data_IF_078329892655
#
_entry.id   IF_078329892655
#
_cell.length_a   1.000
_cell.length_b   1.000
_cell.length_c   1.000
_cell.angle_alpha   90.00
_cell.angle_beta   90.00
_cell.angle_gamma   90.00
#
_symmetry.space_group_name_H-M   'P 1'
#
loop_
_entity.id
_entity.type
_entity.pdbx_description
1 polymer ?
#
# COMPACT_ATOMS: atom_id res chain seq x y z
N UNK A 1 21.68 5.31 -1.63
CA UNK A 1 20.33 5.48 -1.81
C UNK A 1 19.22 5.21 -0.82
N UNK A 2 18.94 6.31 0.65
CA UNK A 2 18.06 5.93 1.70
C UNK A 2 16.92 4.90 1.29
N UNK A 3 17.34 3.78 1.71
CA UNK A 3 16.30 2.61 1.69
C UNK A 3 14.74 2.73 2.45
N UNK A 4 14.12 3.99 2.09
CA UNK A 4 13.28 3.93 3.45
C UNK A 4 11.57 3.15 2.68
N UNK A 5 11.21 2.36 3.28
CA UNK A 5 10.25 0.98 2.93
C UNK A 5 8.63 1.91 3.99
N UNK A 6 7.80 2.06 3.35
CA UNK A 6 6.38 2.06 3.94
C UNK A 6 6.10 0.43 3.43
N UNK A 7 5.67 -0.09 4.32
CA UNK A 7 4.20 -0.80 4.12
C UNK A 7 3.10 -0.55 4.68
N UNK A 8 1.96 -1.03 3.59
CA UNK A 8 0.76 -0.84 3.87
C UNK A 8 -0.13 -2.23 4.08
N UNK A 9 -0.47 -2.27 5.35
CA UNK A 9 -1.75 -3.18 5.18
C UNK A 9 -2.75 -3.26 5.27
N UNK A 10 -3.39 -4.33 4.47
CA UNK A 10 -5.33 -3.86 4.35
C UNK A 10 -5.65 -5.63 4.77
N UNK A 11 -6.74 -5.69 5.91
CA UNK A 11 -7.97 -6.72 5.77
C UNK A 11 -8.61 -6.90 4.80
N UNK A 12 -8.09 -8.26 4.00
CA UNK A 12 -8.77 -8.31 2.94
C UNK A 12 -10.47 -8.81 3.28
N UNK A 13 -10.48 -9.22 4.64
CA UNK A 13 -12.22 -9.42 5.17
C UNK A 13 -13.28 -7.97 5.05
N UNK A 14 -12.40 -7.03 5.29
CA UNK A 14 -12.73 -5.51 5.08
C UNK A 14 -13.16 -5.07 3.60
N UNK A 15 -12.93 -5.98 2.85
CA UNK A 15 -13.24 -5.99 1.38
C UNK A 15 -14.96 -6.51 0.50
N UNK A 16 -15.97 -5.21 0.59
CA UNK A 16 -17.03 -5.98 0.54
C UNK A 16 -17.23 -7.12 -0.83
N UNK A 17 -17.94 -8.15 0.04
CA UNK A 17 -18.39 -9.27 -1.15
C UNK A 17 -16.95 -10.35 -1.33
N UNK A 18 -16.01 -9.64 -0.51
CA UNK A 18 -14.86 -11.24 -0.72
C UNK A 18 -15.25 -12.31 -0.83
N UNK A 19 -15.32 -13.36 -1.30
CA UNK A 19 -15.26 -14.81 -0.91
C UNK A 19 -13.48 -15.69 -0.13
N UNK A 20 -13.92 -15.63 0.84
CA UNK A 20 -12.87 -15.98 1.73
C UNK A 20 -11.65 -17.23 1.24
N UNK A 21 -13.04 -18.36 0.56
CA UNK A 21 -12.29 -19.22 0.16
C UNK A 21 -11.55 -19.33 -1.42
N UNK A 22 -11.70 -18.12 -2.18
CA UNK A 22 -11.08 -17.81 -3.33
C UNK A 22 -9.86 -17.25 -3.31
N UNK A 23 -8.19 -17.71 -3.26
CA UNK A 23 -7.33 -17.18 -3.74
C UNK A 23 -6.98 -16.23 -4.52
N UNK A 24 -7.66 -16.06 -5.65
CA UNK A 24 -7.54 -15.54 -7.02
C UNK A 24 -9.24 -14.46 -6.92
N UNK A 25 -9.68 -14.14 -5.76
CA UNK A 25 -10.86 -13.36 -5.89
C UNK A 25 -10.68 -11.88 -6.75
N UNK A 26 -11.38 -11.62 -8.03
CA UNK A 26 -11.06 -10.41 -8.84
C UNK A 26 -11.23 -9.44 -7.91
N UNK A 27 -12.70 -9.44 -7.05
CA UNK A 27 -12.24 -8.06 -6.03
C UNK A 27 -11.28 -7.94 -5.23
N UNK A 28 -10.52 -8.61 -4.93
CA UNK A 28 -9.25 -8.64 -3.97
C UNK A 28 -7.93 -7.90 -5.05
N UNK A 29 -8.03 -8.69 -6.19
CA UNK A 29 -7.18 -8.30 -7.15
C UNK A 29 -7.49 -7.04 -7.66
N UNK A 30 -8.47 -6.30 -8.03
CA UNK A 30 -9.20 -4.76 -8.43
C UNK A 30 -8.91 -4.07 -7.15
N UNK A 31 -9.42 -4.50 -5.51
CA UNK A 31 -8.79 -3.68 -4.72
C UNK A 31 -7.11 -3.28 -4.69
N UNK A 32 -6.49 -4.43 -4.79
CA UNK A 32 -4.96 -4.38 -4.84
C UNK A 32 -4.38 -3.30 -6.28
N UNK A 33 -4.60 -3.55 -6.88
CA UNK A 33 -4.61 -2.71 -8.25
C UNK A 33 -4.73 -1.29 -8.37
N UNK A 34 -6.22 -0.83 -7.79
CA UNK A 34 -6.30 0.39 -7.24
C UNK A 34 -6.10 1.22 -6.62
N UNK A 35 -5.65 0.25 -4.91
CA UNK A 35 -5.02 0.79 -3.98
C UNK A 35 -3.27 0.96 -3.87
N UNK A 36 -2.61 0.21 -5.33
CA UNK A 36 -1.36 0.24 -5.51
C UNK A 36 -1.09 1.47 -6.43
N UNK A 37 -2.09 1.93 -7.13
CA UNK A 37 -2.09 2.86 -8.16
C UNK A 37 -2.85 4.27 -7.64
N UNK A 38 -3.66 4.31 -6.90
CA UNK A 38 -3.95 5.53 -6.42
C UNK A 38 -2.38 6.36 -5.07
N UNK A 39 -2.49 5.25 -4.21
CA UNK A 39 -0.86 5.16 -3.25
C UNK A 39 0.22 5.67 -4.05
N UNK A 40 0.53 5.01 -5.14
CA UNK A 40 1.51 5.65 -6.11
C UNK A 40 1.20 6.82 -6.79
N UNK A 41 0.04 7.20 -7.23
CA UNK A 41 0.35 8.16 -7.51
C UNK A 41 0.84 9.72 -7.14
N UNK A 42 -0.17 9.05 -5.31
CA UNK A 42 -0.02 10.54 -4.72
C UNK A 42 1.82 10.35 -4.14
N UNK A 43 2.17 9.55 -4.17
CA UNK A 43 3.99 9.32 -3.72
C UNK A 43 4.78 10.31 -5.09
N UNK A 44 4.58 9.60 -6.15
CA UNK A 44 5.37 10.05 -7.40
C UNK A 44 4.88 11.23 -7.65
N UNK A 45 3.57 11.76 -7.51
CA UNK A 45 3.22 13.04 -8.43
C UNK A 45 3.56 14.04 -7.02
N UNK A 46 4.45 13.98 -6.33
CA UNK A 46 4.93 15.10 -5.08
C UNK A 46 6.58 14.73 -5.05
N UNK A 47 6.92 13.42 -5.30
CA UNK A 47 8.44 13.12 -5.72
C UNK A 47 8.86 12.39 -4.32
N UNK A 48 8.04 12.30 -3.58
CA UNK A 48 8.09 11.03 -2.37
C UNK A 48 8.57 9.99 -2.19
N UNK A 49 8.04 8.56 -3.29
CA UNK A 49 7.97 7.69 -3.37
C UNK A 49 8.33 7.24 -4.94
N UNK A 50 7.69 5.20 -4.84
CA UNK A 50 7.80 4.72 -6.02
C UNK A 50 7.41 3.83 -5.38
N UNK A 51 6.81 2.97 -6.52
CA UNK A 51 5.89 1.55 -6.08
C UNK A 51 7.24 0.38 -6.10
N UNK A 52 7.18 -0.80 -5.09
CA UNK A 52 7.59 -1.66 -4.95
C UNK A 52 7.23 -3.27 -5.23
N UNK A 53 5.76 -3.18 -4.97
CA UNK A 53 4.71 -3.80 -5.40
C UNK A 53 4.04 -4.42 -4.39
N UNK A 54 2.74 -5.75 -4.29
CA UNK A 54 2.21 -5.79 -3.66
C UNK A 54 2.19 -7.42 -3.33
N UNK A 55 2.09 -7.93 -2.09
CA UNK A 55 1.76 -8.97 -1.59
C UNK A 55 0.06 -9.94 -1.29
N UNK A 56 -0.31 -10.52 -1.72
CA UNK A 56 -1.67 -11.04 -0.93
C UNK A 56 -1.19 -12.52 -0.46
N UNK A 57 -1.63 -12.43 0.52
CA UNK A 57 -1.52 -13.55 1.58
C UNK A 57 -2.92 -13.32 2.08
N UNK A 58 -3.15 -14.84 2.93
CA UNK A 58 -4.59 -15.46 3.21
C UNK A 58 -5.81 -14.57 3.86
N UNK A 59 -5.05 -13.64 4.47
CA UNK A 59 -5.92 -12.66 5.34
C UNK A 59 -5.87 -11.17 5.15
N UNK A 60 -4.89 -10.95 4.54
CA UNK A 60 -3.80 -9.55 4.34
C UNK A 60 -3.30 -9.30 3.10
N UNK A 61 -3.46 -7.70 2.47
CA UNK A 61 -3.35 -7.49 1.30
C UNK A 61 -1.59 -6.29 1.88
N UNK A 62 -0.99 -6.85 1.56
CA UNK A 62 0.26 -6.04 1.86
C UNK A 62 0.49 -5.42 0.32
N UNK A 63 0.66 -3.86 0.36
CA UNK A 63 1.05 -3.07 -0.46
C UNK A 63 2.77 -2.56 0.15
N UNK A 64 3.60 -2.04 -0.81
CA UNK A 64 5.09 -1.55 -0.59
C UNK A 64 5.52 -0.71 -1.12
N UNK A 65 5.97 0.36 -0.96
CA UNK A 65 6.66 1.65 -1.49
C UNK A 65 7.84 1.87 -0.72
N UNK A 66 9.09 2.33 -1.88
CA UNK A 66 9.88 3.12 -1.21
C UNK A 66 9.82 4.46 -1.41
N UNK A 67 10.26 4.90 -0.31
CA UNK A 67 9.67 6.87 0.38
C UNK A 67 11.17 7.61 0.47
N UNK A 68 11.20 8.56 0.10
CA UNK A 68 12.51 9.62 0.19
C UNK A 68 12.44 10.10 1.47
N UNK A 69 10.81 9.95 2.10
CA UNK A 69 10.85 10.41 3.74
C UNK A 69 9.79 10.14 4.50
N UNK A 70 9.75 9.28 5.61
CA UNK A 70 8.87 8.36 5.99
C UNK A 70 7.13 9.56 6.51
N UNK A 71 8.02 10.83 6.87
CA UNK A 71 6.84 11.56 7.37
C UNK A 71 5.77 12.35 6.41
N UNK A 72 7.05 12.97 5.90
CA UNK A 72 6.53 14.01 4.54
C UNK A 72 5.25 12.75 3.53
N UNK A 73 5.85 11.34 3.58
CA UNK A 73 4.75 10.26 2.49
C UNK A 73 4.05 9.97 3.52
N UNK A 74 3.48 10.16 4.80
CA UNK A 74 2.24 9.48 5.49
C UNK A 74 1.75 10.85 5.59
N UNK A 75 1.89 11.98 6.25
CA UNK A 75 0.99 13.24 5.57
C UNK A 75 0.10 13.69 4.70
N UNK A 76 1.18 13.00 3.36
CA UNK A 76 0.59 13.29 2.34
C UNK A 76 -0.53 12.17 1.81
N UNK A 77 0.06 10.97 2.37
CA UNK A 77 -0.90 9.74 2.25
C UNK A 77 -1.99 9.90 3.49
N UNK A 78 -2.49 10.26 4.36
CA UNK A 78 -3.10 10.71 5.67
C UNK A 78 -4.33 11.65 4.40
N UNK A 79 -3.74 12.40 4.05
CA UNK A 79 -4.55 13.81 3.44
C UNK A 79 -5.28 13.47 2.11
N UNK A 80 -4.22 12.83 1.21
CA UNK A 80 -4.97 12.12 0.05
C UNK A 80 -6.02 11.13 0.02
N UNK A 81 -5.85 10.29 0.86
CA UNK A 81 -6.64 9.28 1.45
C UNK A 81 -8.21 9.21 1.85
N UNK A 82 -7.73 10.16 2.71
CA UNK A 82 -9.26 10.52 3.94
C UNK A 82 -10.25 10.48 3.03
N UNK A 83 -11.21 9.70 3.76
CA UNK A 83 -12.61 9.28 3.21
C UNK A 83 -12.93 8.53 2.06
N UNK A 84 -11.63 8.21 1.09
CA UNK A 84 -12.09 7.55 0.01
C UNK A 84 -11.56 5.73 0.90
N UNK A 85 -11.65 4.65 -0.08
CA UNK A 85 -11.69 3.10 0.02
C UNK A 85 -10.46 2.72 1.15
N UNK A 86 -9.51 3.29 1.12
CA UNK A 86 -8.11 2.98 1.07
C UNK A 86 -7.64 3.92 2.62
N UNK A 87 -8.56 4.41 3.17
CA UNK A 87 -7.88 5.10 4.59
C UNK A 87 -7.90 4.45 6.15
N UNK A 88 -8.58 3.04 5.66
CA UNK A 88 -8.81 2.22 6.76
C UNK A 88 -7.85 1.11 6.43
N UNK A 89 -6.23 1.02 6.47
CA UNK A 89 -4.79 0.23 7.04
C UNK A 89 -5.34 -0.32 8.35
N UNK A 90 -4.86 -1.84 8.41
CA UNK A 90 -5.19 -2.40 9.91
C UNK A 90 -3.24 -2.33 10.29
N UNK A 91 -2.48 -1.66 9.25
CA UNK A 91 -1.16 -1.56 10.25
C UNK A 91 -0.16 -0.85 8.62
N UNK A 92 0.82 0.11 9.29
CA UNK A 92 1.93 0.91 8.49
C UNK A 92 2.92 0.82 8.70
N UNK A 93 3.42 -0.18 8.16
CA UNK A 93 5.00 -0.14 9.17
C UNK A 93 6.40 0.32 7.78
N UNK A 94 7.21 0.89 9.21
CA UNK A 94 8.06 1.63 8.36
C UNK A 94 9.57 0.28 8.85
N UNK A 95 10.44 0.15 7.77
CA UNK A 95 11.39 -0.32 7.57
C UNK A 95 12.94 0.50 6.94
N UNK A 96 13.88 -0.22 6.77
CA UNK A 96 14.90 0.03 6.24
C UNK A 96 15.09 -1.09 4.97
N UNK A 97 15.10 -1.54 4.06
CA UNK A 97 15.47 -2.73 3.27
C UNK A 97 16.15 -2.08 1.85
N UNK A 98 17.60 -2.72 2.37
CA UNK A 98 18.80 -2.74 1.78
C UNK A 98 18.54 -2.99 -0.10
N UNK A 99 17.86 -4.50 -0.26
CA UNK A 99 17.70 -4.75 -1.49
C UNK A 99 16.78 -3.84 -2.42
N UNK A 100 16.29 -2.57 -1.87
CA UNK A 100 15.50 -2.15 -2.80
C UNK A 100 16.43 -0.78 -3.20
N UNK A 101 17.65 -1.26 -2.97
CA UNK A 101 19.03 -0.15 -3.70
C UNK A 101 19.08 -0.56 -4.96
N UNK A 102 19.06 -2.37 -5.66
CA UNK A 102 19.28 -3.14 -6.51
C UNK A 102 18.27 -2.70 -7.78
#
# INVERSE_FOLDING_TARGET
>A
MDHRVIEICYDLNAIPGRNPDNPVDPRVLRFRDAAMARILDVLEGEGLGRGLGADVEYDRLRLRFAVIDFDAAEIKLDSELSGTAWDHPVEVLRYWDAKVAA
#
